data_IF_497161194916
#
_entry.id   IF_497161194916
#
_cell.length_a   1.000
_cell.length_b   1.000
_cell.length_c   1.000
_cell.angle_alpha   90.00
_cell.angle_beta   90.00
_cell.angle_gamma   90.00
#
_symmetry.space_group_name_H-M   'P 1'
#
loop_
_entity.id
_entity.type
_entity.pdbx_description
1 polymer ?
#
# COMPACT_ATOMS: atom_id res chain seq x y z
N UNK A 1 6.59 12.47 5.79
CA UNK A 1 6.56 12.26 3.92
C UNK A 1 5.87 11.21 3.65
N UNK A 2 5.34 10.96 2.56
CA UNK A 2 4.84 9.60 2.41
C UNK A 2 5.99 8.79 1.51
N UNK A 3 6.27 7.06 2.60
CA UNK A 3 7.35 6.48 2.26
C UNK A 3 6.90 5.79 0.90
N UNK A 4 7.24 6.12 0.17
CA UNK A 4 7.21 4.77 -1.50
C UNK A 4 7.88 4.00 -1.39
N UNK A 5 7.38 3.00 -1.03
CA UNK A 5 8.32 1.43 -0.66
C UNK A 5 7.81 0.96 -2.40
N UNK A 6 9.27 -0.30 -2.50
CA UNK A 6 9.33 -0.61 -3.42
C UNK A 6 8.77 -1.89 -4.46
N UNK A 7 8.00 -2.39 -3.08
CA UNK A 7 7.51 -3.83 -3.34
C UNK A 7 5.98 -3.57 -2.82
N UNK A 8 5.26 -4.63 -2.91
CA UNK A 8 4.40 -5.46 -2.19
C UNK A 8 4.59 -6.27 -1.41
N UNK A 9 4.07 -5.89 0.01
CA UNK A 9 4.55 -6.17 1.15
C UNK A 9 4.09 -7.93 1.16
N UNK A 10 3.10 -8.00 0.85
CA UNK A 10 2.49 -9.67 0.23
C UNK A 10 2.92 -10.45 -0.80
N UNK A 11 3.39 -9.47 -1.98
CA UNK A 11 3.38 -10.84 -3.10
C UNK A 11 4.94 -10.72 -4.11
N UNK A 12 5.86 -9.52 -3.24
CA UNK A 12 6.93 -9.00 -3.37
C UNK A 12 7.06 -8.32 -4.70
N UNK A 13 5.84 -7.70 -5.36
CA UNK A 13 5.64 -7.24 -7.26
C UNK A 13 6.22 -5.93 -6.81
N UNK A 14 7.36 -5.73 -7.50
CA UNK A 14 7.61 -4.56 -8.01
C UNK A 14 6.50 -3.19 -8.30
N UNK A 15 6.81 -2.51 -7.34
CA UNK A 15 5.89 -1.28 -7.20
C UNK A 15 6.90 0.39 -7.85
N UNK A 16 7.00 0.58 -8.62
CA UNK A 16 7.75 2.05 -8.96
C UNK A 16 7.07 3.21 -8.45
N UNK A 17 8.14 3.92 -8.17
CA UNK A 17 7.35 5.76 -8.03
C UNK A 17 5.63 5.58 -8.72
N UNK A 18 5.88 5.59 -9.67
CA UNK A 18 4.97 6.09 -11.12
C UNK A 18 3.45 4.79 -11.30
N UNK A 19 3.62 3.82 -10.20
CA UNK A 19 2.93 2.48 -10.05
C UNK A 19 1.11 2.91 -10.00
N UNK A 20 0.64 2.73 -11.04
CA UNK A 20 -0.74 2.62 -10.59
C UNK A 20 -1.45 1.62 -10.49
N UNK A 21 -0.76 0.56 -10.16
CA UNK A 21 -1.26 -0.48 -9.29
C UNK A 21 -1.13 -0.82 -7.67
N UNK A 22 -0.16 -0.37 -7.11
CA UNK A 22 0.12 0.60 -5.65
C UNK A 22 -0.45 1.13 -5.09
N UNK A 23 -1.32 0.38 -3.75
CA UNK A 23 -2.47 0.65 -2.57
C UNK A 23 -1.82 0.78 -1.39
N UNK A 24 -2.28 1.99 -0.59
CA UNK A 24 -1.79 1.98 0.84
C UNK A 24 -2.88 2.17 1.61
N UNK A 25 -2.94 1.65 2.75
CA UNK A 25 -3.62 2.08 3.86
C UNK A 25 -2.68 3.61 4.60
N UNK A 26 -3.70 3.69 5.40
CA UNK A 26 -3.48 5.00 6.42
C UNK A 26 -2.09 4.87 6.98
N UNK A 27 -1.78 3.69 7.23
CA UNK A 27 -0.39 4.07 8.23
C UNK A 27 0.95 3.45 7.12
N UNK A 28 0.26 4.06 5.43
CA UNK A 28 1.13 3.56 4.28
C UNK A 28 1.57 2.12 4.25
N UNK A 29 0.71 1.25 4.94
CA UNK A 29 1.07 0.07 4.17
C UNK A 29 0.83 -0.57 2.81
N UNK A 30 1.77 -0.94 1.93
CA UNK A 30 1.96 -0.63 0.68
C UNK A 30 1.61 -2.55 0.21
N UNK A 31 0.52 -2.71 -0.79
CA UNK A 31 0.18 -3.78 -1.78
C UNK A 31 -0.09 -3.68 -2.81
N UNK A 32 -0.11 -4.63 -3.55
CA UNK A 32 -0.86 -3.90 -5.06
C UNK A 32 -2.00 -4.18 -5.36
N UNK A 33 -2.71 -3.81 -5.71
CA UNK A 33 -4.32 -4.01 -6.24
C UNK A 33 -4.53 -5.24 -6.09
N UNK A 34 -4.05 -6.31 -7.04
CA UNK A 34 -4.62 -7.39 -7.05
C UNK A 34 -4.41 -8.01 -5.59
N UNK A 35 -3.73 -8.07 -4.39
CA UNK A 35 -3.22 -8.62 -3.64
C UNK A 35 -4.59 -7.80 -2.51
N UNK A 36 -4.44 -6.85 -2.68
CA UNK A 36 -5.53 -5.89 -1.97
C UNK A 36 -7.20 -6.78 -2.42
N UNK A 37 -7.47 -6.88 -3.64
CA UNK A 37 -8.57 -7.42 -3.87
C UNK A 37 -8.79 -8.84 -3.50
N UNK A 38 -7.82 -9.61 -3.83
CA UNK A 38 -8.36 -11.48 -3.75
C UNK A 38 -7.70 -11.88 -2.73
N UNK A 39 -6.62 -11.27 -1.67
CA UNK A 39 -6.06 -11.63 -0.67
C UNK A 39 -6.65 -10.86 0.61
N UNK A 40 -6.70 -9.59 0.71
CA UNK A 40 -6.87 -9.19 1.27
C UNK A 40 -8.10 -8.46 1.83
N UNK A 41 -9.15 -8.56 1.12
CA UNK A 41 -10.44 -8.21 0.91
C UNK A 41 -10.55 -6.43 1.29
N UNK A 42 -9.76 -6.04 1.27
CA UNK A 42 -9.46 -4.06 1.17
C UNK A 42 -9.55 -3.92 2.94
N UNK A 43 -9.04 -5.31 3.78
CA UNK A 43 -8.69 -5.19 5.08
C UNK A 43 -6.90 -5.33 5.43
N UNK A 44 -6.46 -4.01 5.99
CA UNK A 44 -4.86 -3.82 6.23
C UNK A 44 -4.46 -5.01 7.18
N UNK A 45 -3.83 -5.85 7.24
CA UNK A 45 -2.78 -7.18 8.01
C UNK A 45 -2.83 -6.23 9.06
N UNK A 46 -2.37 -5.39 8.90
CA UNK A 46 -1.74 -4.26 10.22
C UNK A 46 -2.71 -3.50 11.38
N UNK A 47 -3.28 -2.97 10.19
CA UNK A 47 -4.20 -1.71 11.06
C UNK A 47 -5.61 -2.23 11.05
N UNK A 48 -6.41 -2.72 9.80
CA UNK A 48 -7.39 -2.89 9.62
C UNK A 48 -8.33 -2.01 8.79
N UNK A 49 -7.50 -1.15 8.59
CA UNK A 49 -8.22 -0.04 7.61
C UNK A 49 -8.64 -0.41 6.10
N UNK A 50 -8.78 0.44 5.45
CA UNK A 50 -8.88 0.18 3.62
C UNK A 50 -7.53 0.50 2.92
N UNK A 51 -7.88 0.57 1.80
CA UNK A 51 -6.75 0.68 0.84
C UNK A 51 -7.18 1.42 -0.39
N UNK A 52 -6.58 2.80 -0.63
CA UNK A 52 -6.79 3.82 -1.47
C UNK A 52 -5.23 3.40 -2.46
N UNK A 53 -5.39 3.67 -3.81
CA UNK A 53 -4.59 4.52 -4.65
C UNK A 53 -3.57 5.06 -4.24
N UNK A 54 -1.98 4.69 -4.16
CA UNK A 54 -1.09 5.72 -3.40
C UNK A 54 -0.62 7.01 -4.77
N UNK A 55 -0.40 7.62 -4.25
CA UNK A 55 -0.24 8.90 -4.71
C UNK A 55 1.30 9.03 -5.55
N UNK A 56 1.01 9.54 -7.12
CA UNK A 56 2.32 9.24 -7.63
C UNK A 56 3.24 10.50 -7.51
N UNK A 57 4.68 10.66 -6.74
CA UNK A 57 5.22 11.94 -6.85
C UNK A 57 6.39 12.01 -8.32
N UNK A 58 5.68 13.68 -8.25
CA UNK A 58 6.27 14.28 -10.04
C UNK A 58 7.80 13.26 -9.99
N UNK A 59 7.88 13.11 -11.25
CA UNK A 59 9.35 12.65 -11.57
C UNK A 59 9.66 14.25 -12.12
N UNK A 60 9.14 15.12 -12.24
CA UNK A 60 9.69 16.47 -12.73
C UNK A 60 9.69 17.44 -11.67
N UNK A 61 10.38 18.29 -11.59
CA UNK A 61 10.17 19.47 -10.83
C UNK A 61 9.82 20.24 -11.29
N UNK A 62 8.48 20.82 -11.16
CA UNK A 62 7.21 21.37 -11.49
C UNK A 62 6.96 22.79 -10.22
N UNK A 63 7.89 22.36 -9.43
CA UNK A 63 7.67 23.62 -8.32
C UNK A 63 8.79 23.08 -6.81
N UNK A 64 9.35 24.26 -6.79
CA UNK A 64 10.37 24.38 -5.37
C UNK A 64 11.02 23.56 -5.06
N UNK A 65 11.48 21.98 -6.02
CA UNK A 65 12.21 20.79 -5.83
C UNK A 65 11.71 20.23 -5.29
N UNK A 66 9.81 20.10 -5.27
CA UNK A 66 8.95 19.09 -4.86
C UNK A 66 8.90 17.72 -5.82
N UNK A 67 9.97 17.00 -6.16
CA UNK A 67 9.59 16.06 -6.90
C UNK A 67 10.58 15.01 -6.21
N UNK A 68 10.84 13.60 -7.31
CA UNK A 68 11.35 12.62 -6.98
C UNK A 68 13.07 12.40 -6.87
N UNK A 69 13.30 13.25 -7.53
CA UNK A 69 14.77 14.20 -7.61
C UNK A 69 15.77 14.26 -6.11
N UNK A 70 14.82 15.14 -5.61
CA UNK A 70 14.79 15.74 -4.18
C UNK A 70 14.34 14.76 -2.91
N UNK A 71 13.29 14.11 -3.34
CA UNK A 71 12.00 13.21 -2.43
C UNK A 71 12.58 11.62 -2.95
N UNK A 72 13.68 10.75 -3.24
CA UNK A 72 13.37 9.38 -3.90
C UNK A 72 12.42 8.36 -3.31
N UNK A 73 12.62 7.56 -4.28
CA UNK A 73 11.73 6.21 -3.46
C UNK A 73 13.11 5.25 -2.63
N UNK A 74 11.71 4.90 -1.48
CA UNK A 74 12.51 3.99 -0.77
C UNK A 74 13.18 2.90 -1.63
N UNK A 75 14.20 2.48 -1.01
CA UNK A 75 14.90 1.32 -1.70
C UNK A 75 14.75 0.20 -0.65
N UNK A 76 14.36 0.79 0.26
CA UNK A 76 13.94 -0.61 1.98
C UNK A 76 12.68 -1.88 1.47
N UNK A 77 13.19 -2.63 0.88
CA UNK A 77 11.83 -3.84 0.72
C UNK A 77 11.35 -3.89 1.88
N UNK A 78 10.23 -4.18 2.39
CA UNK A 78 9.30 -4.83 3.18
C UNK A 78 8.41 -5.71 2.38
N UNK A 79 9.23 -7.01 2.78
CA UNK A 79 8.67 -8.06 2.18
C UNK A 79 7.81 -9.04 3.28
N UNK A 80 6.67 -8.95 3.86
CA UNK A 80 6.13 -9.79 4.82
C UNK A 80 5.11 -10.59 4.49
N UNK A 81 4.60 -11.53 3.85
CA UNK A 81 3.89 -12.32 3.35
C UNK A 81 2.92 -12.43 4.13
N UNK A 82 1.29 -12.30 4.04
CA UNK A 82 0.33 -12.41 5.32
C UNK A 82 -0.07 -14.54 5.00
N UNK A 83 -0.31 -14.55 6.32
CA UNK A 83 -0.52 -15.88 6.54
C UNK A 83 -2.12 -15.62 6.46
N UNK A 84 -2.68 -16.34 5.35
CA UNK A 84 -4.04 -16.05 4.54
C UNK A 84 -5.14 -16.73 5.73
N UNK A 85 -4.75 -17.81 6.18
CA UNK A 85 -5.38 -18.54 7.24
C UNK A 85 -6.27 -17.19 8.41
N UNK A 86 -4.96 -16.68 8.85
CA UNK A 86 -4.98 -15.77 10.02
C UNK A 86 -5.64 -14.26 9.89
N UNK A 87 -5.53 -13.99 8.31
CA UNK A 87 -6.15 -12.69 8.00
C UNK A 87 -7.81 -13.08 7.62
N UNK A 88 -7.99 -14.05 7.36
CA UNK A 88 -9.54 -14.45 7.00
C UNK A 88 -9.92 -14.56 8.21
N UNK A 89 -9.41 -14.59 8.96
CA UNK A 89 -10.21 -14.80 10.40
C UNK A 89 -10.39 -13.25 11.15
N UNK A 90 -9.16 -12.72 10.52
CA UNK A 90 -8.98 -11.40 11.12
C UNK A 90 -9.84 -10.18 10.47
N UNK A 91 -9.71 -10.81 9.23
CA UNK A 91 -10.84 -9.79 8.43
C UNK A 91 -12.22 -9.67 8.13
N UNK A 92 -12.57 -10.87 8.99
CA UNK A 92 -14.59 -12.05 8.38
C UNK A 92 -15.18 -10.85 8.96
N UNK A 93 -14.60 -10.02 10.04
CA UNK A 93 -15.95 -8.65 10.78
C UNK A 93 -15.66 -8.15 10.12
N UNK A 94 -14.57 -7.59 9.96
CA UNK A 94 -14.09 -5.95 9.66
C UNK A 94 -14.44 -5.76 8.19
N UNK A 95 -14.48 -6.63 7.05
CA UNK A 95 -14.47 -6.77 5.29
C UNK A 95 -16.27 -5.99 5.41
N UNK A 96 -16.94 -6.36 6.82
CA UNK A 96 -18.33 -5.98 6.24
C UNK A 96 -19.02 -4.53 6.66
N UNK A 97 -17.47 -3.94 7.63
CA UNK A 97 -17.43 -2.73 8.30
C UNK A 97 -16.95 -1.45 7.01
N UNK A 98 -17.91 -0.61 6.37
CA UNK A 98 -17.47 0.31 5.69
C UNK A 98 -15.49 0.73 6.06
N UNK A 99 -14.82 0.94 5.28
CA UNK A 99 -13.60 1.48 5.78
C UNK A 99 -13.61 3.00 6.40
N UNK A 100 -14.43 3.79 6.80
CA UNK A 100 -14.30 4.62 6.53
C UNK A 100 -15.36 4.68 8.74
N UNK A 101 -16.05 3.71 8.77
CA UNK A 101 -16.39 3.55 9.64
C UNK A 101 -15.79 2.12 10.84
N UNK A 102 -14.36 2.21 10.65
CA UNK A 102 -13.93 1.24 10.77
C UNK A 102 -13.51 1.80 11.83
#
# INVERSE_FOLDING_TARGET
>A
MLELRPTCEHCNKALPPDSLEARICSYECTFCVACVEHVLGNVCPNCGGGFVPRPVRPSMNWNDDNFLGTDPASAKVKHHPVDLEVHTRFSAKIKTIPPEKR
#
